data_IF_697383859852
#
_entry.id   IF_697383859852
#
_cell.length_a   1.000
_cell.length_b   1.000
_cell.length_c   1.000
_cell.angle_alpha   90.00
_cell.angle_beta   90.00
_cell.angle_gamma   90.00
#
_symmetry.space_group_name_H-M   'P 1'
#
loop_
_entity.id
_entity.type
_entity.pdbx_description
1 polymer ?
#
# COMPACT_ATOMS: atom_id res chain seq x y z
N UNK A 1 6.53 -1.11 -1.12
CA UNK A 1 7.41 -1.32 -0.39
C UNK A 1 7.50 -1.01 0.47
N UNK A 2 8.09 0.21 2.06
CA UNK A 2 8.15 0.48 3.07
C UNK A 2 6.88 0.27 3.80
N UNK A 3 5.53 1.16 3.42
CA UNK A 3 4.34 0.84 3.95
C UNK A 3 4.01 -0.97 3.93
N UNK A 4 4.13 -1.70 2.82
CA UNK A 4 3.86 -2.76 3.26
C UNK A 4 4.67 -3.60 4.22
N UNK A 5 5.73 -3.09 4.47
CA UNK A 5 6.63 -3.83 5.80
C UNK A 5 5.74 -3.90 6.74
N UNK A 6 5.33 -2.33 7.06
CA UNK A 6 4.92 -2.08 8.32
C UNK A 6 3.04 -3.01 8.48
N UNK A 7 2.21 -3.10 7.23
CA UNK A 7 1.56 -4.08 7.41
C UNK A 7 1.76 -5.41 7.69
N UNK A 8 2.95 -6.01 7.36
CA UNK A 8 3.38 -7.03 7.84
C UNK A 8 3.44 -7.30 9.35
N UNK A 9 4.56 -5.57 10.05
CA UNK A 9 4.68 -5.85 11.41
C UNK A 9 3.15 -5.66 12.33
N UNK A 10 2.43 -5.06 11.65
CA UNK A 10 1.25 -4.35 12.57
C UNK A 10 0.43 -6.26 12.62
N UNK A 11 0.56 -6.83 11.13
CA UNK A 11 -0.39 -8.31 11.17
C UNK A 11 0.57 -9.22 12.03
N UNK A 12 1.76 -9.12 12.61
CA UNK A 12 2.93 -9.90 13.24
C UNK A 12 2.62 -9.97 14.86
N UNK A 13 2.83 -11.28 15.32
CA UNK A 13 2.58 -11.35 16.64
C UNK A 13 3.46 -9.84 18.10
N UNK A 14 3.98 -8.88 17.50
CA UNK A 14 4.70 -8.44 18.29
C UNK A 14 4.41 -7.23 18.56
N UNK A 15 4.09 -6.93 19.71
CA UNK A 15 3.92 -5.46 20.06
C UNK A 15 5.08 -4.35 20.22
N UNK A 16 5.02 -3.72 18.47
CA UNK A 16 5.85 -3.02 18.24
C UNK A 16 5.52 -1.04 18.56
N UNK A 17 6.58 -1.11 18.95
CA UNK A 17 6.32 0.96 18.45
C UNK A 17 7.06 0.91 17.48
N UNK A 18 5.93 1.75 16.78
CA UNK A 18 6.72 2.32 15.09
C UNK A 18 7.46 3.43 14.93
N UNK A 19 7.03 4.05 15.76
CA UNK A 19 8.03 5.33 15.80
C UNK A 19 9.56 4.78 15.95
N UNK A 20 9.37 3.61 17.03
CA UNK A 20 10.46 3.62 17.60
C UNK A 20 11.64 2.43 16.43
N UNK A 21 10.86 1.86 15.59
CA UNK A 21 11.16 0.89 14.30
C UNK A 21 11.79 2.18 13.56
N UNK A 22 10.80 2.87 12.84
CA UNK A 22 11.52 4.09 11.99
C UNK A 22 12.35 4.23 12.40
N UNK A 23 12.69 5.27 13.42
CA UNK A 23 13.76 5.79 14.11
C UNK A 23 14.86 4.59 14.03
N UNK A 24 15.00 3.31 14.61
CA UNK A 24 16.00 2.40 14.41
C UNK A 24 16.51 1.91 12.77
N UNK A 25 15.48 2.48 12.24
CA UNK A 25 15.20 2.09 10.51
C UNK A 25 16.35 3.46 10.23
N UNK A 26 16.66 4.56 10.74
CA UNK A 26 17.03 5.69 10.07
C UNK A 26 18.31 5.95 10.72
N UNK A 27 18.74 5.05 12.08
CA UNK A 27 20.27 5.14 12.52
C UNK A 27 21.05 3.83 12.42
N UNK A 28 22.28 3.73 11.56
CA UNK A 28 22.75 2.68 11.72
C UNK A 28 22.71 1.47 10.56
N UNK A 29 21.55 1.83 9.81
CA UNK A 29 20.88 0.86 8.85
C UNK A 29 20.76 1.52 7.20
N UNK A 30 20.62 0.81 6.34
CA UNK A 30 21.45 1.10 5.11
C UNK A 30 20.26 1.98 4.44
N UNK A 31 18.78 1.55 4.66
CA UNK A 31 17.50 2.18 3.97
C UNK A 31 17.53 3.85 4.66
N UNK A 32 17.92 4.25 5.63
CA UNK A 32 18.57 5.50 6.09
C UNK A 32 18.21 6.32 5.02
N UNK A 33 17.11 7.46 5.55
CA UNK A 33 16.74 8.83 4.58
C UNK A 33 15.69 9.67 4.73
N UNK A 34 15.72 11.08 4.96
CA UNK A 34 14.94 11.63 4.91
C UNK A 34 13.27 11.21 4.96
N UNK A 35 12.95 10.43 4.09
CA UNK A 35 11.86 9.24 3.70
C UNK A 35 11.65 8.74 5.06
N UNK A 36 13.21 8.15 5.85
CA UNK A 36 12.05 7.56 6.74
C UNK A 36 12.30 8.29 8.20
N UNK A 37 12.66 9.49 8.53
CA UNK A 37 12.61 10.20 9.07
C UNK A 37 11.20 11.16 9.46
N UNK A 38 10.86 11.39 8.22
CA UNK A 38 9.17 11.80 8.07
C UNK A 38 8.01 10.85 8.58
N UNK A 39 8.79 9.56 7.91
CA UNK A 39 7.85 8.75 8.82
C UNK A 39 7.73 8.15 10.33
N UNK A 40 9.05 8.28 10.92
CA UNK A 40 9.23 8.71 12.53
C UNK A 40 8.55 9.77 12.92
N UNK A 41 8.67 10.81 11.97
CA UNK A 41 7.45 11.89 12.70
C UNK A 41 6.07 11.81 12.74
N UNK A 42 5.86 11.21 11.59
CA UNK A 42 4.43 10.55 11.54
C UNK A 42 4.00 9.82 12.63
N UNK A 43 4.64 8.83 13.07
CA UNK A 43 4.19 7.49 14.23
C UNK A 43 4.06 8.53 15.20
N UNK A 44 5.00 9.36 15.18
CA UNK A 44 5.36 10.52 16.53
C UNK A 44 3.88 10.92 16.85
N UNK A 45 3.34 11.37 16.14
CA UNK A 45 1.67 12.22 16.17
C UNK A 45 0.76 11.21 16.14
N UNK A 46 0.74 9.91 16.09
CA UNK A 46 -0.40 9.62 15.75
C UNK A 46 0.43 8.09 15.73
N UNK A 47 0.69 7.07 16.59
CA UNK A 47 1.36 5.94 16.95
C UNK A 47 0.93 4.87 15.68
N UNK A 48 -0.40 4.85 15.30
CA UNK A 48 -1.10 4.24 13.99
C UNK A 48 -1.79 4.44 13.00
N UNK A 49 -1.90 6.03 12.98
CA UNK A 49 -2.08 6.60 12.34
C UNK A 49 -3.86 6.37 12.03
N UNK A 50 -4.42 6.33 12.87
CA UNK A 50 -5.99 6.16 13.08
C UNK A 50 -6.72 7.34 12.37
N UNK A 51 -6.37 8.16 12.08
CA UNK A 51 -6.46 9.97 11.73
C UNK A 51 -6.80 9.72 10.14
N UNK A 52 -6.20 9.31 9.69
CA UNK A 52 -6.42 9.02 8.28
C UNK A 52 -6.56 7.75 7.59
N UNK A 53 -7.33 8.19 6.49
CA UNK A 53 -7.77 6.66 5.13
C UNK A 53 -6.43 6.50 5.07
N UNK A 54 -6.63 5.07 4.56
CA UNK A 54 -5.35 4.25 3.35
C UNK A 54 -5.94 4.70 1.73
N UNK A 55 -6.15 5.92 1.68
CA UNK A 55 -6.69 6.13 0.17
C UNK A 55 -5.32 7.32 -0.42
N UNK A 56 -4.53 7.05 -1.27
CA UNK A 56 -3.63 7.80 -1.74
C UNK A 56 -3.72 8.39 -2.94
N UNK A 57 -4.03 9.56 -2.57
CA UNK A 57 -4.44 10.61 -4.20
C UNK A 57 -2.80 10.68 -4.82
N UNK A 58 -3.25 10.99 -6.14
CA UNK A 58 -1.64 10.88 -6.96
C UNK A 58 -2.22 12.50 -7.78
N UNK A 59 -0.79 13.29 -7.57
CA UNK A 59 -0.87 14.26 -8.62
C UNK A 59 -0.55 14.07 -10.13
N UNK A 60 -0.57 13.09 -10.85
CA UNK A 60 -0.07 12.44 -11.90
C UNK A 60 1.34 12.21 -12.25
N UNK A 61 2.55 12.42 -11.32
CA UNK A 61 3.95 12.31 -11.95
C UNK A 61 4.03 10.73 -12.40
N UNK A 62 3.78 9.94 -11.17
CA UNK A 62 4.04 8.55 -11.36
C UNK A 62 3.27 8.07 -12.38
N UNK A 63 2.63 8.78 -12.98
CA UNK A 63 1.47 8.46 -14.36
C UNK A 63 2.24 8.51 -15.18
N UNK A 64 2.53 9.80 -15.68
CA UNK A 64 3.76 10.19 -16.86
C UNK A 64 4.71 9.28 -16.81
N UNK A 65 5.63 9.39 -15.82
CA UNK A 65 6.61 8.54 -15.44
C UNK A 65 6.53 6.75 -16.18
N UNK A 66 5.20 6.24 -15.46
CA UNK A 66 4.96 4.83 -16.42
C UNK A 66 4.74 5.03 -17.58
N UNK A 67 4.05 6.00 -18.39
CA UNK A 67 4.01 6.41 -19.81
C UNK A 67 5.40 6.60 -20.48
N UNK A 68 6.06 7.47 -20.21
CA UNK A 68 6.81 7.75 -20.99
C UNK A 68 7.87 6.19 -20.85
N UNK A 69 8.06 5.81 -19.95
CA UNK A 69 8.96 4.19 -19.51
C UNK A 69 8.52 2.98 -20.81
N UNK A 70 7.37 3.41 -20.95
CA UNK A 70 6.45 2.47 -22.23
C UNK A 70 6.85 2.98 -23.64
N UNK A 71 6.65 4.01 -23.64
CA UNK A 71 7.27 5.12 -24.68
C UNK A 71 8.73 4.84 -25.38
N UNK A 72 10.00 4.85 -24.11
CA UNK A 72 10.71 4.42 -24.37
C UNK A 72 11.54 3.02 -24.40
N UNK A 73 10.44 2.20 -24.12
CA UNK A 73 10.59 0.85 -23.76
C UNK A 73 11.50 0.06 -23.16
N UNK A 74 11.45 0.85 -21.42
CA UNK A 74 12.49 1.00 -20.40
C UNK A 74 11.36 0.11 -19.29
N UNK A 75 11.31 -1.34 -19.12
CA UNK A 75 10.97 -1.90 -17.84
C UNK A 75 11.19 -1.03 -16.52
N UNK A 76 9.84 -0.57 -15.78
CA UNK A 76 9.98 0.20 -14.64
C UNK A 76 8.89 -0.65 -13.92
N UNK A 77 8.72 -1.76 -13.38
CA UNK A 77 7.95 -2.31 -12.87
C UNK A 77 7.13 -2.26 -11.29
N UNK A 78 8.26 -1.93 -10.45
CA UNK A 78 8.49 -1.58 -9.46
C UNK A 78 7.46 -0.06 -9.11
N UNK A 79 7.47 0.86 -10.32
CA UNK A 79 6.94 1.96 -10.35
C UNK A 79 5.55 2.11 -10.60
N UNK A 80 5.11 0.71 -11.71
CA UNK A 80 4.14 0.58 -12.44
C UNK A 80 2.96 -0.11 -11.46
N UNK A 81 3.67 -0.91 -10.32
CA UNK A 81 3.02 -1.34 -9.19
C UNK A 81 2.61 -0.53 -8.31
N UNK A 82 4.00 0.17 -7.75
CA UNK A 82 3.19 1.23 -6.71
C UNK A 82 2.23 2.10 -7.46
N UNK A 83 1.82 2.70 -8.36
CA UNK A 83 1.26 3.80 -9.34
C UNK A 83 -0.46 2.87 -9.35
N UNK A 84 -0.16 1.75 -9.69
CA UNK A 84 -1.53 0.53 -9.75
C UNK A 84 -2.03 0.44 -7.82
N UNK A 85 -1.23 0.11 -6.95
CA UNK A 85 -1.52 0.21 -5.69
C UNK A 85 -2.28 1.65 -5.54
N UNK A 86 -1.81 2.89 -5.66
CA UNK A 86 -2.75 3.89 -5.38
C UNK A 86 -4.48 3.92 -6.20
N UNK A 87 -4.38 3.91 -7.39
CA UNK A 87 -5.55 3.53 -8.04
C UNK A 87 -6.05 2.43 -7.11
N UNK A 88 -5.77 1.44 -6.88
CA UNK A 88 -6.20 0.57 -6.30
C UNK A 88 -7.22 1.11 -4.84
N UNK A 89 -6.37 1.74 -4.24
CA UNK A 89 -6.53 2.46 -2.93
C UNK A 89 -7.89 3.27 -3.33
N UNK A 90 -8.54 3.54 -4.42
CA UNK A 90 -9.49 4.48 -4.45
C UNK A 90 -10.52 4.00 -4.71
N UNK A 91 -11.08 2.75 -4.86
CA UNK A 91 -11.87 2.03 -5.03
C UNK A 91 -12.34 1.17 -3.97
N UNK A 92 -13.58 1.01 -3.66
CA UNK A 92 -14.45 0.24 -3.02
C UNK A 92 -14.71 -0.66 -3.42
N UNK A 93 -15.44 -1.72 -3.20
CA UNK A 93 -16.55 -2.58 -3.54
C UNK A 93 -16.27 -2.93 -4.96
N UNK A 94 -15.28 -3.06 -5.69
CA UNK A 94 -14.81 -3.30 -6.97
C UNK A 94 -15.51 -4.46 -7.40
N UNK A 95 -15.73 -4.04 -9.03
CA UNK A 95 -16.34 -4.57 -9.66
C UNK A 95 -15.63 -5.65 -10.11
N UNK A 96 -14.52 -6.19 -10.84
CA UNK A 96 -13.18 -7.22 -10.51
C UNK A 96 -13.02 -8.20 -9.76
N UNK A 97 -13.18 -7.39 -8.60
CA UNK A 97 -13.58 -8.27 -7.25
C UNK A 97 -15.05 -9.20 -7.40
N UNK A 98 -16.15 -8.80 -7.58
CA UNK A 98 -17.53 -9.01 -7.76
C UNK A 98 -17.14 -10.57 -8.70
N UNK A 99 -16.56 -10.07 -9.99
CA UNK A 99 -16.60 -11.28 -11.15
C UNK A 99 -15.60 -12.49 -10.52
N UNK A 100 -14.49 -12.09 -10.04
CA UNK A 100 -13.74 -12.97 -8.86
C UNK A 100 -14.97 -13.83 -8.27
N UNK A 101 -15.66 -13.17 -7.31
CA UNK A 101 -15.89 -14.10 -6.00
C UNK A 101 -17.14 -14.89 -6.94
N UNK A 102 -18.02 -14.23 -7.91
CA UNK A 102 -19.12 -15.04 -8.36
C UNK A 102 -18.46 -16.14 -9.39
N UNK A 103 -16.89 -16.11 -9.72
CA UNK A 103 -16.84 -17.23 -10.73
C UNK A 103 -16.15 -18.51 -9.49
N UNK A 104 -15.57 -17.79 -8.46
CA UNK A 104 -15.03 -18.70 -7.41
C UNK A 104 -16.55 -19.74 -6.97
N UNK A 105 -17.54 -19.42 -6.57
CA UNK A 105 -19.13 -19.48 -6.33
C UNK A 105 -19.20 -20.52 -7.25
N UNK A 106 -19.19 -20.04 -8.75
CA UNK A 106 -19.77 -20.91 -9.38
C UNK A 106 -19.05 -22.14 -9.88
N UNK A 107 -17.77 -22.40 -9.92
CA UNK A 107 -16.81 -23.04 -10.16
C UNK A 107 -16.51 -23.95 -9.08
N UNK A 108 -16.61 -23.14 -7.83
CA UNK A 108 -15.90 -24.18 -6.89
C UNK A 108 -16.56 -24.25 -5.53
N UNK A 109 -17.59 -23.26 -5.51
CA UNK A 109 -18.57 -23.28 -3.90
C UNK A 109 -18.10 -22.65 -3.11
N UNK A 110 -17.51 -21.76 -3.18
CA UNK A 110 -16.77 -20.91 -2.29
C UNK A 110 -18.55 -19.81 -1.87
N UNK A 111 -18.01 -19.45 -0.81
CA UNK A 111 -19.38 -18.72 -0.15
C UNK A 111 -18.89 -17.00 -0.78
N UNK A 112 -20.13 -16.29 -0.86
CA UNK A 112 -19.98 -15.23 -0.88
C UNK A 112 -20.88 -13.93 -0.56
N UNK A 113 -20.07 -13.33 0.00
CA UNK A 113 -20.53 -11.84 0.80
C UNK A 113 -21.78 -10.86 0.60
N UNK A 114 -22.70 -10.69 0.54
CA UNK A 114 -23.97 -9.86 0.26
C UNK A 114 -23.64 -8.78 0.67
N UNK A 115 -23.66 -7.89 -0.31
CA UNK A 115 -23.67 -6.27 -0.39
C UNK A 115 -25.08 -5.69 0.77
N UNK A 116 -26.12 -6.51 0.85
CA UNK A 116 -26.78 -5.57 1.63
C UNK A 116 -27.17 -6.94 2.89
N UNK A 117 -27.03 -6.68 3.94
CA UNK A 117 -27.12 -6.86 5.15
C UNK A 117 -27.77 -5.63 6.11
#
# INVERSE_FOLDING_TARGET
AIAEGFEVLERSQFELDYKAVARVWNHGSVIRSWLIELMENAFSKDPKLDAIKGVMNASGEGKWTVETALELGVPTPVIALSLLMRFRSQQEDTFSGKVVAALRNEFGGHAVVNSKA
#
